data_IF_314560375313
#
_entry.id   IF_314560375313
#
_cell.length_a   1.000
_cell.length_b   1.000
_cell.length_c   1.000
_cell.angle_alpha   90.00
_cell.angle_beta   90.00
_cell.angle_gamma   90.00
#
_symmetry.space_group_name_H-M   'P 1'
#
loop_
_entity.id
_entity.type
_entity.pdbx_description
1 polymer ?
#
# COMPACT_ATOMS: atom_id res chain seq x y z
N UNK A 1 -3.91 20.44 -2.99
CA UNK A 1 -3.99 19.06 -2.39
C UNK A 1 -5.40 18.79 -3.38
N UNK A 2 -5.62 18.11 -4.00
CA UNK A 2 -7.06 17.35 -4.39
C UNK A 2 -8.11 17.14 -3.47
N UNK A 3 -9.16 17.31 -3.72
CA UNK A 3 -10.26 17.74 -2.88
C UNK A 3 -11.03 15.83 -2.78
N UNK A 4 -10.75 15.20 -3.85
CA UNK A 4 -10.75 13.38 -3.07
C UNK A 4 -10.10 13.04 -2.17
N UNK A 5 -8.46 13.53 -1.97
CA UNK A 5 -7.50 13.17 -1.36
C UNK A 5 -7.54 13.42 0.32
N UNK A 6 -8.32 14.81 0.06
CA UNK A 6 -8.36 15.36 1.15
C UNK A 6 -9.31 14.96 2.09
N UNK A 7 -10.64 14.72 1.14
CA UNK A 7 -11.77 13.74 1.82
C UNK A 7 -11.33 12.30 2.16
N UNK A 8 -10.45 11.38 1.35
CA UNK A 8 -10.21 10.28 2.01
C UNK A 8 -9.24 10.70 2.86
N UNK A 9 -8.56 11.51 3.17
CA UNK A 9 -7.65 11.56 4.29
C UNK A 9 -8.34 11.62 5.57
N UNK A 10 -9.89 12.15 5.57
CA UNK A 10 -10.46 12.77 6.65
C UNK A 10 -11.33 11.55 6.95
N UNK A 11 -11.57 10.49 5.74
CA UNK A 11 -12.31 9.15 6.09
C UNK A 11 -11.45 8.36 7.22
N UNK A 12 -10.27 8.09 6.48
CA UNK A 12 -9.30 7.40 7.14
C UNK A 12 -8.49 7.76 8.43
N UNK A 13 -8.82 8.78 8.84
CA UNK A 13 -8.22 9.84 10.45
C UNK A 13 -9.56 9.28 11.16
N UNK A 14 -10.75 9.34 10.77
CA UNK A 14 -11.86 9.44 11.06
C UNK A 14 -11.82 7.53 11.95
N UNK A 15 -12.07 6.65 10.73
CA UNK A 15 -11.99 5.44 11.58
C UNK A 15 -10.61 5.15 12.32
N UNK A 16 -9.23 5.45 12.03
CA UNK A 16 -8.35 5.09 13.01
C UNK A 16 -8.34 5.73 14.22
N UNK A 17 -8.67 7.35 14.34
CA UNK A 17 -8.61 8.00 15.38
C UNK A 17 -9.61 7.67 16.30
N UNK A 18 -10.82 6.77 15.82
CA UNK A 18 -11.38 6.31 16.97
C UNK A 18 -11.24 5.02 17.61
N UNK A 19 -9.73 4.13 17.29
CA UNK A 19 -9.41 3.37 17.59
C UNK A 19 -7.96 3.67 18.46
N UNK A 20 -7.16 4.80 18.00
CA UNK A 20 -5.91 5.35 17.96
C UNK A 20 -5.99 6.64 18.31
N UNK A 21 -5.43 6.07 19.74
CA UNK A 21 -5.23 8.02 20.13
C UNK A 21 -4.18 8.47 19.33
N UNK A 22 -3.97 9.79 19.28
CA UNK A 22 -2.95 10.59 18.25
C UNK A 22 -1.23 10.35 18.78
N UNK A 23 -1.51 10.33 19.76
CA UNK A 23 0.06 10.02 20.02
C UNK A 23 0.94 8.62 19.83
N UNK A 24 -0.58 7.75 19.68
CA UNK A 24 -0.01 6.48 19.56
C UNK A 24 0.38 5.86 17.81
N UNK A 25 0.14 7.05 16.90
CA UNK A 25 0.28 7.11 15.82
C UNK A 25 1.75 6.51 15.15
N UNK A 26 2.11 5.44 15.26
CA UNK A 26 3.14 5.25 14.62
C UNK A 26 3.84 5.69 13.40
N UNK A 27 4.87 6.03 12.86
CA UNK A 27 5.44 5.89 11.69
C UNK A 27 4.56 5.44 10.38
N UNK A 28 4.64 4.28 10.87
CA UNK A 28 4.23 3.14 9.91
C UNK A 28 2.98 3.28 10.29
N UNK A 29 2.12 4.01 10.97
CA UNK A 29 0.07 3.52 11.05
C UNK A 29 -0.16 4.86 10.72
N UNK A 30 0.77 5.91 10.26
CA UNK A 30 0.40 7.30 9.70
C UNK A 30 -0.62 6.94 8.60
N UNK A 31 -2.34 6.89 8.15
CA UNK A 31 -2.50 6.61 7.18
C UNK A 31 -2.57 7.57 6.27
N UNK A 32 -2.55 9.16 6.65
CA UNK A 32 -2.24 10.73 5.86
C UNK A 32 -0.88 10.24 5.03
N UNK A 33 -0.24 9.68 5.86
CA UNK A 33 1.19 9.17 5.12
C UNK A 33 1.09 8.42 4.19
N UNK A 34 0.69 7.45 4.43
CA UNK A 34 0.30 6.34 3.22
C UNK A 34 -0.71 6.83 1.99
N UNK A 35 -1.54 7.62 2.61
CA UNK A 35 -2.34 7.82 1.59
C UNK A 35 -1.77 9.37 0.12
N UNK A 36 -0.46 9.99 0.59
CA UNK A 36 -0.21 11.58 0.31
C UNK A 36 1.08 10.55 -0.63
N UNK A 37 1.71 9.59 0.08
CA UNK A 37 2.50 8.30 -0.27
C UNK A 37 2.01 7.78 -1.83
N UNK A 38 1.16 7.09 -1.62
CA UNK A 38 0.45 6.68 -3.26
C UNK A 38 -0.10 7.63 -3.86
N UNK A 39 -0.57 8.87 -3.58
CA UNK A 39 -1.42 9.76 -4.58
C UNK A 39 0.43 10.38 -5.30
N UNK A 40 1.58 10.59 -4.47
CA UNK A 40 2.29 10.94 -5.40
C UNK A 40 3.13 10.16 -5.95
N UNK A 41 3.12 9.01 -5.57
CA UNK A 41 3.58 7.79 -6.62
C UNK A 41 3.29 7.49 -7.58
N UNK A 42 1.76 7.88 -7.43
CA UNK A 42 0.64 7.62 -9.11
C UNK A 42 0.82 9.13 -10.25
N UNK A 43 1.17 9.75 -9.21
CA UNK A 43 1.74 11.56 -10.04
C UNK A 43 3.33 12.00 -10.28
N UNK A 44 3.47 10.83 -9.58
CA UNK A 44 5.09 11.22 -9.96
C UNK A 44 5.57 12.34 -9.30
N UNK A 45 5.07 13.42 -8.65
CA UNK A 45 5.37 14.47 -7.78
C UNK A 45 5.58 14.37 -6.30
N UNK A 46 6.89 14.03 -5.82
CA UNK A 46 7.50 13.54 -4.64
C UNK A 46 6.78 14.74 -3.42
N UNK A 47 6.18 16.21 -4.24
CA UNK A 47 7.10 17.43 -2.81
C UNK A 47 6.39 17.55 -1.87
N UNK A 48 4.87 17.02 -2.21
CA UNK A 48 3.85 17.28 -0.81
C UNK A 48 4.29 16.31 0.21
N UNK A 49 4.82 15.27 -0.34
CA UNK A 49 4.76 14.19 0.45
C UNK A 49 6.25 13.97 1.55
N UNK A 50 7.25 14.79 0.91
CA UNK A 50 8.59 14.62 1.41
C UNK A 50 8.55 16.04 2.75
N UNK A 51 7.12 17.16 2.15
CA UNK A 51 7.76 17.87 2.90
C UNK A 51 6.31 17.53 4.44
N UNK A 52 5.69 16.81 4.32
CA UNK A 52 4.63 16.22 4.93
C UNK A 52 5.68 15.09 6.12
N UNK A 53 6.79 14.71 5.48
CA UNK A 53 7.44 13.27 6.49
C UNK A 53 8.66 14.30 6.90
N UNK A 54 9.17 14.81 6.70
CA UNK A 54 10.03 16.26 7.15
C UNK A 54 9.38 16.91 8.54
N UNK A 55 8.82 17.40 8.32
CA UNK A 55 7.74 18.19 9.22
C UNK A 55 7.04 17.09 10.60
N UNK A 56 6.57 15.88 9.99
CA UNK A 56 6.08 14.74 11.30
C UNK A 56 7.38 14.08 11.80
N UNK A 57 8.10 13.64 11.20
CA UNK A 57 8.85 12.20 11.18
C UNK A 57 10.24 12.31 10.27
N UNK A 58 10.83 13.56 11.04
CA UNK A 58 12.14 14.02 10.29
C UNK A 58 13.14 13.01 10.44
N UNK A 59 13.41 12.09 11.23
CA UNK A 59 14.22 11.35 11.69
C UNK A 59 14.07 9.71 10.47
N UNK A 60 13.11 9.62 10.37
CA UNK A 60 12.54 8.55 9.18
C UNK A 60 12.72 9.31 7.82
N UNK A 61 12.59 10.44 7.70
CA UNK A 61 12.75 10.81 5.94
C UNK A 61 13.84 10.59 5.63
N UNK A 62 14.83 10.69 5.61
CA UNK A 62 16.21 9.96 4.90
C UNK A 62 15.75 8.45 4.38
N UNK A 63 15.59 7.45 5.25
CA UNK A 63 15.19 5.74 4.36
C UNK A 63 14.19 5.97 3.89
N UNK A 64 12.70 7.11 4.11
CA UNK A 64 12.11 6.80 3.44
C UNK A 64 11.77 7.48 2.31
N UNK A 65 12.57 8.56 1.91
CA UNK A 65 12.95 9.09 0.42
C UNK A 65 14.01 8.13 -0.31
N UNK A 66 14.53 7.11 0.14
CA UNK A 66 15.45 6.21 -0.26
C UNK A 66 14.21 4.75 -0.67
N UNK A 67 13.15 4.73 0.29
CA UNK A 67 11.64 3.75 -0.30
C UNK A 67 11.24 3.97 -1.15
N UNK A 68 10.65 5.47 -0.72
CA UNK A 68 9.95 6.33 -2.11
C UNK A 68 10.68 6.21 -3.03
N UNK A 69 11.53 6.76 -3.42
CA UNK A 69 12.40 6.62 -4.93
C UNK A 69 12.54 4.74 -5.21
N UNK A 70 12.85 4.02 -4.56
CA UNK A 70 12.71 2.29 -5.34
C UNK A 70 11.41 1.83 -5.65
N UNK A 71 10.60 2.37 -4.82
CA UNK A 71 8.80 2.31 -5.05
C UNK A 71 8.33 2.60 -6.45
N UNK A 72 8.99 4.10 -6.82
CA UNK A 72 8.47 5.00 -7.78
C UNK A 72 9.03 4.06 -9.10
N UNK A 73 10.32 3.50 -9.14
CA UNK A 73 11.16 3.06 -10.03
C UNK A 73 10.38 1.70 -10.26
N UNK A 74 9.73 0.80 -9.27
CA UNK A 74 9.01 -0.37 -9.64
C UNK A 74 7.61 -0.55 -8.98
N UNK A 75 6.89 0.68 -9.45
CA UNK A 75 5.55 0.78 -9.40
C UNK A 75 4.93 0.62 -11.33
N UNK A 76 4.05 -0.22 -11.26
CA UNK A 76 3.22 -0.55 -12.61
C UNK A 76 1.89 -0.49 -12.29
N UNK A 77 1.11 0.28 -13.51
CA UNK A 77 -0.09 0.09 -13.44
C UNK A 77 -0.49 -1.14 -14.60
N UNK A 78 -1.12 -1.90 -14.02
CA UNK A 78 -1.33 -3.16 -14.78
C UNK A 78 -3.48 -3.36 -14.66
N UNK A 79 -3.55 -3.92 -16.04
CA UNK A 79 -4.85 -4.71 -15.56
C UNK A 79 -5.02 -5.87 -15.55
N UNK A 80 -6.19 -6.06 -14.89
CA UNK A 80 -6.63 -7.29 -14.50
C UNK A 80 -5.79 -8.07 -15.80
N UNK A 81 -5.98 -8.49 -16.69
CA UNK A 81 -5.44 -9.51 -17.53
C UNK A 81 -4.16 -9.79 -17.23
N UNK A 82 -2.98 -8.67 -17.14
CA UNK A 82 -1.80 -8.68 -17.24
C UNK A 82 -1.35 -8.38 -15.64
N UNK A 83 -2.57 -8.18 -15.11
CA UNK A 83 -1.73 -8.76 -13.02
C UNK A 83 -1.62 -10.17 -13.10
N UNK A 84 -2.76 -10.69 -13.31
CA UNK A 84 -3.08 -12.11 -13.25
C UNK A 84 -1.38 -12.89 -13.83
N UNK A 85 -1.15 -12.68 -15.25
CA UNK A 85 -0.64 -13.04 -16.03
C UNK A 85 1.25 -12.94 -15.58
N UNK A 86 1.27 -11.67 -14.56
CA UNK A 86 2.27 -11.36 -13.95
C UNK A 86 2.67 -12.25 -12.47
N UNK A 87 1.46 -11.95 -12.12
CA UNK A 87 1.56 -12.91 -10.12
C UNK A 87 1.65 -14.04 -10.70
N UNK A 88 1.49 -15.24 -12.15
CA UNK A 88 1.88 -15.94 -12.07
C UNK A 88 3.05 -16.38 -12.69
N UNK A 89 3.36 -15.84 -13.31
CA UNK A 89 5.20 -15.78 -13.87
C UNK A 89 6.13 -15.58 -12.41
N UNK A 90 5.56 -14.77 -11.45
CA UNK A 90 6.74 -14.45 -10.40
C UNK A 90 5.92 -15.35 -9.59
N UNK A 91 5.26 -16.18 -9.93
CA UNK A 91 4.64 -17.39 -8.56
C UNK A 91 3.86 -16.29 -6.98
N UNK A 92 4.06 -15.45 -7.79
CA UNK A 92 3.21 -14.65 -6.22
C UNK A 92 2.04 -15.13 -5.54
N UNK A 93 1.98 -15.68 -4.24
CA UNK A 93 1.24 -16.56 -3.57
C UNK A 93 0.29 -15.20 -2.41
N UNK A 94 1.36 -14.03 -2.05
CA UNK A 94 0.05 -13.41 -1.39
C UNK A 94 0.12 -11.77 -1.67
N UNK A 95 -0.85 -10.72 -1.64
CA UNK A 95 -0.32 -9.81 -1.63
C UNK A 95 -0.41 -8.91 -0.38
N UNK A 96 0.46 -7.83 0.20
CA UNK A 96 -0.24 -6.85 1.44
C UNK A 96 -0.61 -5.57 0.23
N UNK A 97 -1.56 -4.71 1.05
CA UNK A 97 -2.23 -3.26 0.47
C UNK A 97 -1.43 -2.60 1.52
N UNK A 98 -1.11 -1.36 1.12
CA UNK A 98 -0.31 -0.55 2.14
C UNK A 98 -2.34 0.28 2.82
N UNK A 99 -3.02 0.72 1.76
CA UNK A 99 -4.44 0.90 2.43
C UNK A 99 -5.03 -0.01 1.95
N UNK A 100 -6.84 0.85 1.91
CA UNK A 100 -7.86 -0.36 2.00
C UNK A 100 -7.58 -1.19 0.51
N UNK A 101 -7.37 -2.36 0.44
CA UNK A 101 -7.50 -3.13 -0.53
C UNK A 101 -8.89 -2.82 -1.96
N UNK A 102 -9.80 -2.46 -1.54
CA UNK A 102 -10.63 -2.15 -2.38
C UNK A 102 -10.56 -0.68 -3.01
N UNK A 103 -9.42 -0.01 -2.50
CA UNK A 103 -9.33 1.64 -3.09
C UNK A 103 -8.80 1.02 -4.64
N UNK A 104 -9.07 1.84 -5.76
CA UNK A 104 -8.36 1.83 -6.42
C UNK A 104 -6.81 2.36 -6.69
N UNK A 105 -6.81 2.93 -5.71
CA UNK A 105 -4.95 3.84 -5.44
C UNK A 105 -4.26 2.98 -4.35
N UNK A 106 -4.69 1.88 -4.08
CA UNK A 106 -3.70 1.20 -3.17
C UNK A 106 -3.13 0.75 -3.92
N UNK A 107 -1.43 0.56 -3.43
CA UNK A 107 -0.34 -0.24 -4.03
C UNK A 107 0.21 -1.00 -3.17
N UNK A 108 -0.12 -2.07 -4.20
CA UNK A 108 -0.22 -3.91 -3.78
C UNK A 108 1.23 -4.16 -4.12
N UNK A 109 2.27 -4.80 -2.44
CA UNK A 109 3.43 -5.25 -2.66
C UNK A 109 2.74 -6.55 -2.57
N UNK A 110 3.61 -7.19 -4.02
CA UNK A 110 4.08 -8.66 -3.95
C UNK A 110 4.86 -9.63 -2.57
N UNK A 111 4.29 -10.67 -2.38
CA UNK A 111 5.14 -11.50 -1.54
C UNK A 111 5.26 -12.63 -1.57
N UNK A 112 6.39 -13.71 -2.08
CA UNK A 112 6.40 -15.14 -2.36
C UNK A 112 6.79 -15.67 -0.86
N UNK A 113 6.06 -16.70 -0.85
CA UNK A 113 6.44 -17.85 0.17
C UNK A 113 6.87 -18.63 -0.46
N UNK A 114 8.27 -19.61 0.29
CA UNK A 114 8.88 -20.63 -0.20
C UNK A 114 7.48 -21.99 0.39
N UNK A 115 7.18 -22.63 -0.29
CA UNK A 115 6.29 -23.67 0.01
C UNK A 115 5.07 -23.45 0.95
N UNK A 116 5.03 -24.33 1.92
CA UNK A 116 4.10 -24.83 3.12
C UNK A 116 3.80 -23.71 4.07
N UNK A 117 4.47 -22.70 4.19
CA UNK A 117 4.94 -21.20 5.22
C UNK A 117 3.68 -20.80 5.08
N UNK A 118 3.09 -20.41 3.69
CA UNK A 118 1.53 -19.12 4.08
C UNK A 118 0.52 -20.46 4.20
N UNK A 119 0.64 -21.77 4.93
CA UNK A 119 -0.78 -22.22 5.30
C UNK A 119 -0.56 -22.10 6.77
N UNK A 120 0.22 -21.46 7.17
CA UNK A 120 0.44 -20.98 8.57
C UNK A 120 0.08 -19.51 8.69
N UNK A 121 0.03 -18.75 7.66
CA UNK A 121 0.37 -17.69 7.71
C UNK A 121 -1.38 -16.88 7.91
N UNK A 122 -1.79 -16.41 9.13
CA UNK A 122 -2.78 -15.89 10.14
C UNK A 122 -3.07 -14.41 9.18
N UNK A 123 -3.89 -15.02 8.24
CA UNK A 123 -4.30 -13.23 7.56
C UNK A 123 -5.41 -11.99 8.40
N UNK A 124 -4.06 -10.58 8.10
CA UNK A 124 -5.03 -9.84 9.48
C UNK A 124 -6.05 -9.78 8.98
N UNK A 125 -7.61 -9.71 10.07
CA UNK A 125 -8.72 -9.40 9.34
C UNK A 125 -9.06 -8.18 8.48
N UNK A 126 -10.10 -8.48 7.64
CA UNK A 126 -10.18 -7.67 6.63
C UNK A 126 -10.59 -6.10 7.13
N UNK A 127 -10.43 -5.99 8.10
CA UNK A 127 -11.25 -4.90 8.79
C UNK A 127 -10.16 -4.21 8.91
N UNK A 128 -8.84 -4.30 8.76
CA UNK A 128 -8.18 -2.89 8.79
C UNK A 128 -7.51 -2.46 7.31
N UNK A 129 -7.96 -1.32 7.69
CA UNK A 129 -7.99 -0.55 5.83
C UNK A 129 -6.47 -0.27 5.75
N UNK A 130 -5.55 -0.56 6.35
CA UNK A 130 -3.90 -0.38 6.05
C UNK A 130 -3.04 -2.09 6.19
N UNK A 131 -2.02 -2.29 5.39
CA UNK A 131 -1.39 -3.63 5.41
C UNK A 131 -1.92 -4.95 5.60
N UNK A 132 -3.67 -5.01 5.00
CA UNK A 132 -4.10 -6.37 4.82
C UNK A 132 -3.21 -6.74 3.44
N UNK A 133 -4.07 -8.14 3.76
CA UNK A 133 -3.24 -9.54 3.29
C UNK A 133 -4.13 -9.82 2.40
N UNK A 134 -4.00 -10.51 0.96
CA UNK A 134 -5.04 -10.85 0.12
C UNK A 134 -4.17 -12.00 -1.16
N UNK A 135 -4.81 -13.26 -0.93
CA UNK A 135 -4.59 -13.87 -1.88
C UNK A 135 -5.11 -13.50 -3.15
N UNK A 136 -3.82 -13.83 -4.53
CA UNK A 136 -3.97 -13.31 -5.99
C UNK A 136 -6.04 -13.81 -6.26
N UNK A 137 -6.03 -14.91 -6.33
CA UNK A 137 -7.05 -15.44 -6.39
C UNK A 137 -8.18 -14.48 -6.13
N UNK A 138 -8.39 -14.56 -4.84
CA UNK A 138 -9.70 -13.39 -4.21
C UNK A 138 -9.27 -12.22 -4.50
N UNK A 139 -8.34 -11.09 -4.54
CA UNK A 139 -8.05 -9.93 -5.02
C UNK A 139 -8.48 -9.84 -6.50
N UNK A 140 -8.27 -10.72 -7.58
CA UNK A 140 -8.69 -10.63 -8.65
C UNK A 140 -10.22 -11.21 -8.75
N UNK A 141 -10.62 -11.67 -8.12
CA UNK A 141 -12.31 -11.76 -7.86
C UNK A 141 -13.31 -10.28 -8.10
N UNK A 142 -12.50 -9.30 -7.32
CA UNK A 142 -13.21 -8.51 -7.46
C UNK A 142 -13.58 -7.30 -9.04
N UNK A 143 -14.44 -6.71 -9.04
CA UNK A 143 -14.20 -5.46 -10.21
C UNK A 143 -13.37 -4.69 -10.14
N UNK A 144 -12.29 -4.74 -10.08
CA UNK A 144 -11.12 -3.44 -10.24
C UNK A 144 -10.89 -4.06 -11.33
N UNK A 145 -10.69 -2.97 -12.03
CA UNK A 145 -10.18 -2.38 -13.73
C UNK A 145 -8.60 -2.78 -13.40
N UNK A 146 -7.92 -1.78 -12.79
CA UNK A 146 -6.30 -1.52 -13.42
C UNK A 146 -5.96 -2.18 -10.98
N UNK A 147 -4.68 -2.41 -11.56
CA UNK A 147 -3.91 -2.48 -10.07
C UNK A 147 -2.48 -2.06 -10.37
N UNK A 148 -2.28 -1.03 -9.25
CA UNK A 148 -1.06 -0.81 -8.69
C UNK A 148 -0.28 -1.19 -8.59
N UNK A 149 0.81 -2.30 -8.93
CA UNK A 149 1.75 -3.01 -8.25
C UNK A 149 3.31 -2.68 -7.79
N UNK A 150 3.69 -2.33 -7.07
CA UNK A 150 5.10 -2.60 -6.78
C UNK A 150 5.91 -3.77 -6.65
N UNK A 151 6.82 -3.44 -7.91
CA UNK A 151 7.09 -4.99 -8.80
C UNK A 151 8.49 -5.45 -7.39
N UNK A 152 8.67 -4.54 -6.95
CA UNK A 152 9.67 -5.73 -5.73
C UNK A 152 8.95 -6.64 -5.01
N UNK A 153 9.50 -7.66 -5.21
CA UNK A 153 8.93 -9.13 -4.55
C UNK A 153 9.68 -8.80 -3.48
N UNK A 154 8.94 -8.95 -2.47
CA UNK A 154 9.28 -9.38 -0.59
C UNK A 154 9.62 -10.67 -1.05
N UNK A 155 10.30 -11.57 -0.56
CA UNK A 155 10.73 -12.93 -0.99
C UNK A 155 10.57 -13.58 1.29
N UNK A 156 9.43 -14.09 1.16
CA UNK A 156 9.53 -14.79 2.50
C UNK A 156 9.63 -16.79 2.85
#
# INVERSE_FOLDING_TARGET
MRQELADKIAMYSKRYGLFMHPDYISFARDTTRLLLRNECLRMGDIKIYQDYVASHYPEDLPWEMKQYQEAAKALIRMDKVAAIAWVSAHQINLFESDIFIDDEDAILRPIQFKNDDMLRYNFNTLEELIYNHQIPEDLFRKNQTYFWIDARIDLR
#
